data_IF_497637314556
#
_entry.id   IF_497637314556
#
_cell.length_a   1.000
_cell.length_b   1.000
_cell.length_c   1.000
_cell.angle_alpha   90.00
_cell.angle_beta   90.00
_cell.angle_gamma   90.00
#
_symmetry.space_group_name_H-M   'P 1'
#
loop_
_entity.id
_entity.type
_entity.pdbx_description
1 polymer ?
#
# COMPACT_ATOMS: atom_id res chain seq x y z
N UNK A 1 -11.88 -6.50 0.31
CA UNK A 1 -12.52 -4.59 0.64
C UNK A 1 -13.59 -4.02 1.90
N UNK A 2 -13.37 -3.32 2.24
CA UNK A 2 -14.28 -2.71 3.65
C UNK A 2 -14.60 -1.02 3.11
N UNK A 3 -15.52 -0.67 3.18
CA UNK A 3 -15.81 0.54 3.59
C UNK A 3 -15.59 1.12 5.60
N UNK A 4 -16.03 1.85 5.84
CA UNK A 4 -15.95 2.09 7.47
C UNK A 4 -17.54 1.79 8.07
N UNK A 5 -18.76 1.19 6.75
CA UNK A 5 -19.67 0.67 7.34
C UNK A 5 -20.30 -0.66 7.27
N UNK A 6 -19.36 -1.10 5.96
CA UNK A 6 -19.96 -2.88 5.77
C UNK A 6 -18.30 -3.01 4.38
N UNK A 7 -18.46 -4.83 4.47
CA UNK A 7 -17.76 -5.67 3.47
C UNK A 7 -18.22 -5.03 2.38
N UNK A 8 -17.59 -4.75 0.77
CA UNK A 8 -17.95 -4.64 -0.19
C UNK A 8 -17.71 -6.13 -0.58
N UNK A 9 -18.99 -6.57 -0.77
CA UNK A 9 -19.18 -7.88 -1.99
C UNK A 9 -19.18 -9.00 -0.91
N UNK A 10 -18.69 -9.99 -1.17
CA UNK A 10 -18.53 -11.01 -0.57
C UNK A 10 -16.60 -11.60 -0.27
N UNK A 11 -16.67 -12.21 0.76
CA UNK A 11 -14.62 -12.16 1.05
C UNK A 11 -14.47 -13.44 0.03
N UNK A 12 -13.21 -13.27 -0.58
CA UNK A 12 -12.40 -14.37 -1.49
C UNK A 12 -13.18 -13.98 -2.55
N UNK A 13 -13.62 -13.37 -3.02
CA UNK A 13 -13.90 -13.25 -4.44
C UNK A 13 -13.48 -11.96 -5.27
N UNK A 14 -12.42 -12.03 -6.44
CA UNK A 14 -11.91 -10.86 -6.96
C UNK A 14 -12.53 -10.32 -7.55
N UNK A 15 -13.88 -10.61 -8.40
CA UNK A 15 -15.11 -9.68 -8.76
C UNK A 15 -15.33 -8.54 -8.34
N UNK A 16 -15.55 -8.25 -6.98
CA UNK A 16 -15.23 -6.89 -5.91
C UNK A 16 -14.66 -5.95 -6.24
N UNK A 17 -13.27 -6.33 -6.66
CA UNK A 17 -12.29 -5.47 -6.67
C UNK A 17 -12.91 -4.38 -8.06
N UNK A 18 -13.67 -5.02 -9.31
CA UNK A 18 -14.82 -3.75 -9.87
C UNK A 18 -15.87 -3.81 -9.51
N UNK A 19 -16.01 -3.58 -8.37
CA UNK A 19 -17.43 -3.14 -7.81
C UNK A 19 -17.46 -1.42 -7.59
N UNK A 20 -18.43 -0.60 -7.77
CA UNK A 20 -18.29 0.71 -7.97
C UNK A 20 -18.20 0.82 -6.92
N UNK A 21 -18.34 0.65 -5.51
CA UNK A 21 -18.04 1.02 -4.45
C UNK A 21 -16.61 1.21 -3.65
N UNK A 22 -15.41 0.58 -4.36
CA UNK A 22 -14.23 0.37 -4.25
C UNK A 22 -14.00 1.43 -4.16
N UNK A 23 -14.19 2.41 -4.71
CA UNK A 23 -13.78 3.77 -4.73
C UNK A 23 -14.11 4.27 -3.06
N UNK A 24 -14.79 3.75 -2.32
CA UNK A 24 -15.24 4.04 -1.46
C UNK A 24 -14.51 3.28 0.06
N UNK A 25 -13.56 2.26 -0.69
CA UNK A 25 -12.64 1.33 -0.06
C UNK A 25 -11.88 2.35 1.16
N UNK A 26 -12.29 1.83 2.50
CA UNK A 26 -11.18 2.40 3.26
C UNK A 26 -10.28 1.08 4.11
N UNK A 27 -10.07 0.25 3.11
CA UNK A 27 -9.16 -1.11 3.97
C UNK A 27 -9.47 -1.77 2.86
N UNK A 28 -8.01 -2.75 2.11
CA UNK A 28 -7.94 -3.33 1.13
C UNK A 28 -7.53 -4.61 1.50
N UNK A 29 -7.15 -5.82 1.27
CA UNK A 29 -6.25 -6.62 1.52
C UNK A 29 -6.48 -8.15 0.50
N UNK A 30 -5.02 -8.46 0.43
CA UNK A 30 -5.06 -9.56 -0.95
C UNK A 30 -3.80 -10.78 -0.23
N UNK A 31 -4.06 -11.53 -0.82
CA UNK A 31 -2.87 -12.55 -0.85
C UNK A 31 -1.45 -12.64 -1.25
N UNK A 32 -1.95 -12.25 -3.12
CA UNK A 32 -0.88 -12.16 -3.65
C UNK A 32 -1.25 -11.17 -4.82
N UNK A 33 -0.51 -10.35 -5.81
CA UNK A 33 -0.78 -9.83 -7.10
C UNK A 33 -0.44 -8.27 -7.10
N UNK A 34 -1.48 -7.35 -6.96
CA UNK A 34 -1.23 -6.02 -7.37
C UNK A 34 -2.84 -5.12 -7.05
N UNK A 35 -1.92 -3.71 -6.75
CA UNK A 35 -3.32 -2.82 -6.57
C UNK A 35 -1.98 -0.85 -7.37
N UNK A 36 -2.74 -0.96 -7.97
CA UNK A 36 -2.34 0.43 -9.16
C UNK A 36 -3.21 2.15 -9.00
N UNK A 37 -2.40 2.83 -8.77
CA UNK A 37 -3.03 3.36 -8.76
C UNK A 37 -2.31 4.92 -9.71
N UNK A 38 -3.21 5.62 -10.21
CA UNK A 38 -2.92 6.31 -10.99
C UNK A 38 -2.98 7.98 -11.08
N UNK A 39 -1.82 8.23 -10.53
CA UNK A 39 -2.01 9.66 -10.07
C UNK A 39 -1.40 10.82 -10.89
N UNK A 40 -2.72 11.86 -11.35
CA UNK A 40 -1.97 12.80 -12.26
C UNK A 40 -0.65 13.48 -11.98
N UNK A 41 0.16 14.15 -12.99
CA UNK A 41 1.20 14.42 -12.80
C UNK A 41 0.45 15.98 -12.67
N UNK A 42 0.69 16.77 -12.16
CA UNK A 42 0.37 18.44 -12.27
C UNK A 42 1.44 19.21 -11.93
N UNK A 43 2.53 18.51 -12.04
CA UNK A 43 3.78 19.61 -12.08
C UNK A 43 4.23 20.90 -13.29
N UNK A 44 4.02 21.95 -13.21
CA UNK A 44 4.30 22.53 -14.42
C UNK A 44 5.50 22.52 -15.18
N UNK A 45 5.35 22.40 -16.61
CA UNK A 45 6.25 21.48 -17.73
C UNK A 45 7.51 22.43 -17.51
N UNK A 46 7.56 23.16 -16.95
CA UNK A 46 9.53 23.73 -17.13
C UNK A 46 9.82 23.52 -15.87
N UNK A 47 9.26 22.77 -14.52
CA UNK A 47 9.97 22.08 -13.37
C UNK A 47 9.90 20.27 -13.40
N UNK A 48 10.67 19.71 -12.73
CA UNK A 48 11.36 18.56 -12.66
C UNK A 48 11.09 17.84 -11.33
N UNK A 49 10.14 16.97 -11.20
CA UNK A 49 10.28 16.35 -9.46
C UNK A 49 11.74 15.39 -9.17
N UNK A 50 12.28 16.61 -8.35
CA UNK A 50 13.49 16.00 -7.74
C UNK A 50 13.19 14.80 -6.55
N UNK A 51 12.35 14.80 -5.72
CA UNK A 51 11.70 13.59 -4.96
C UNK A 51 10.14 13.49 -5.01
N UNK A 52 9.99 11.98 -4.92
CA UNK A 52 8.30 11.49 -4.69
C UNK A 52 8.57 10.94 -3.81
N UNK A 53 7.67 11.18 -2.67
CA UNK A 53 7.09 10.35 -1.33
C UNK A 53 5.81 10.31 -1.55
N UNK A 54 5.97 9.10 -0.72
CA UNK A 54 4.28 7.98 -0.84
C UNK A 54 4.70 7.65 0.72
N UNK A 55 3.26 7.42 1.36
CA UNK A 55 2.60 7.19 2.49
C UNK A 55 1.32 6.54 2.65
N UNK A 56 1.63 5.68 3.28
CA UNK A 56 0.45 4.34 3.67
C UNK A 56 0.42 3.29 4.66
N UNK A 57 -0.35 3.29 5.59
CA UNK A 57 -0.33 1.87 6.48
C UNK A 57 -0.32 1.03 5.66
N UNK A 58 0.29 -0.09 6.37
CA UNK A 58 0.23 -1.35 5.19
C UNK A 58 0.99 -2.33 6.87
N UNK A 59 0.40 -3.67 6.08
CA UNK A 59 0.65 -4.98 6.69
C UNK A 59 0.56 -5.63 5.77
N UNK A 60 1.34 -7.17 6.74
CA UNK A 60 0.61 -8.01 6.05
C UNK A 60 -0.60 -8.69 6.23
N UNK A 61 -1.36 -9.98 5.64
CA UNK A 61 -2.58 -10.43 4.87
C UNK A 61 -2.46 -11.91 5.86
N UNK A 62 -2.91 -11.98 7.05
CA UNK A 62 -2.75 -13.95 7.54
C UNK A 62 -3.94 -14.21 7.45
N UNK A 63 -4.13 -15.55 7.66
CA UNK A 63 -5.74 -16.23 7.89
C UNK A 63 -5.70 -16.07 9.05
N UNK A 64 -6.56 -14.73 9.51
CA UNK A 64 -6.94 -14.14 11.18
C UNK A 64 -5.54 -13.18 11.46
N UNK A 65 -4.83 -13.93 12.72
CA UNK A 65 -3.86 -12.38 13.26
C UNK A 65 -2.94 -13.55 13.29
N UNK A 66 -1.27 -13.16 13.05
CA UNK A 66 -0.20 -13.42 12.53
C UNK A 66 0.94 -12.33 12.80
N UNK A 67 1.61 -11.90 14.25
CA UNK A 67 2.55 -10.76 14.35
C UNK A 67 3.92 -11.54 13.06
N UNK A 68 4.06 -13.07 13.06
CA UNK A 68 4.72 -13.57 12.39
C UNK A 68 4.67 -13.98 11.28
N UNK A 69 3.92 -13.03 10.68
CA UNK A 69 3.41 -13.33 9.08
C UNK A 69 4.33 -12.84 7.94
N UNK A 70 5.34 -12.77 7.69
CA UNK A 70 6.36 -11.92 6.80
C UNK A 70 5.34 -11.82 5.10
N UNK A 71 5.75 -11.09 4.69
CA UNK A 71 5.42 -10.43 3.71
C UNK A 71 5.95 -9.65 2.55
N UNK A 72 6.92 -9.97 1.40
CA UNK A 72 7.76 -8.61 0.77
C UNK A 72 6.88 -8.17 -0.02
N UNK A 73 6.79 -6.82 0.11
CA UNK A 73 5.97 -6.02 -0.68
C UNK A 73 6.83 -5.04 -1.09
N UNK A 74 6.43 -5.37 -2.42
CA UNK A 74 7.07 -4.95 -3.61
C UNK A 74 6.61 -3.77 -4.54
N UNK A 75 7.48 -2.23 -4.46
CA UNK A 75 6.80 -1.09 -4.60
C UNK A 75 7.28 -0.77 -6.23
N UNK A 76 6.40 -0.15 -7.28
CA UNK A 76 6.82 -0.05 -8.34
C UNK A 76 6.26 1.65 -8.70
N UNK A 77 7.48 2.38 -10.08
CA UNK A 77 6.66 3.58 -9.95
C UNK A 77 6.93 3.83 -12.04
N UNK A 78 5.26 3.77 -12.58
CA UNK A 78 6.13 3.49 -13.74
C UNK A 78 6.22 2.40 -14.72
N UNK A 79 5.96 1.18 -13.47
CA UNK A 79 6.51 -0.29 -13.85
C UNK A 79 8.56 -0.66 -13.61
N UNK A 80 9.02 0.53 -13.25
CA UNK A 80 10.27 0.51 -12.33
C UNK A 80 10.14 -0.18 -10.65
N UNK A 81 11.04 -1.31 -10.48
CA UNK A 81 10.64 -1.34 -9.01
C UNK A 81 11.62 -0.20 -8.61
N UNK A 82 10.83 -0.02 -7.57
CA UNK A 82 11.89 1.06 -6.55
C UNK A 82 12.29 0.20 -5.40
N UNK A 83 12.09 -0.91 -5.04
CA UNK A 83 12.15 -1.58 -4.10
C UNK A 83 11.34 -2.52 -3.30
N UNK A 84 11.49 -3.22 -2.02
CA UNK A 84 11.19 -4.10 -1.65
C UNK A 84 11.13 -4.43 0.16
N UNK A 85 9.86 -4.06 0.70
CA UNK A 85 10.13 -4.04 1.95
C UNK A 85 9.37 -5.24 2.99
N UNK A 86 9.96 -6.39 3.92
CA UNK A 86 9.16 -7.26 3.78
C UNK A 86 8.69 -7.22 5.46
N UNK A 87 7.33 -6.62 5.04
CA UNK A 87 6.04 -6.52 6.37
C UNK A 87 6.26 -8.10 7.34
N UNK A 88 6.55 -7.47 8.47
CA UNK A 88 6.88 -8.51 9.59
C UNK A 88 5.28 -9.63 9.89
N UNK A 89 4.20 -8.97 9.51
CA UNK A 89 2.89 -9.62 10.65
C UNK A 89 1.89 -8.88 9.90
N UNK A 90 0.84 -9.09 10.77
CA UNK A 90 -0.05 -8.99 10.45
C UNK A 90 -1.05 -8.57 12.23
N UNK A 91 -1.16 -7.31 12.39
CA UNK A 91 -1.74 -6.76 13.39
C UNK A 91 -2.65 -6.96 14.21
N UNK A 92 -3.21 -7.82 15.07
CA UNK A 92 -4.56 -7.28 15.68
C UNK A 92 -5.07 -7.81 17.27
N UNK A 93 -3.82 -7.65 18.00
CA UNK A 93 -3.61 -7.54 19.55
C UNK A 93 -4.55 -6.98 20.33
N UNK A 94 -4.40 -5.45 19.40
CA UNK A 94 -5.86 -4.30 19.74
C UNK A 94 -6.01 -3.90 18.83
N UNK A 95 -7.39 -3.62 18.90
CA UNK A 95 -8.36 -2.41 18.23
C UNK A 95 -7.56 -1.62 17.63
N UNK A 96 -7.23 -1.23 16.32
CA UNK A 96 -6.67 -0.06 15.72
C UNK A 96 -8.01 1.45 15.81
N UNK A 97 -6.90 2.12 15.91
CA UNK A 97 -7.63 3.55 16.85
C UNK A 97 -8.86 4.08 15.56
N UNK A 98 -8.52 3.85 14.64
CA UNK A 98 -9.90 4.18 13.20
C UNK A 98 -10.40 3.28 13.12
N UNK A 99 -10.35 1.76 13.70
CA UNK A 99 -11.24 0.46 12.88
C UNK A 99 -12.50 0.51 13.51
N UNK A 100 -13.28 0.31 12.86
CA UNK A 100 -14.86 0.43 13.55
C UNK A 100 -15.09 -0.52 14.42
N UNK A 101 -15.88 -0.51 15.62
CA UNK A 101 -16.30 -1.28 16.41
C UNK A 101 -17.01 -2.53 15.83
N UNK A 102 -17.87 -2.50 14.64
CA UNK A 102 -18.19 -3.58 13.70
C UNK A 102 -17.32 -4.29 13.40
N UNK A 103 -15.91 -4.21 13.20
CA UNK A 103 -14.85 -4.96 12.45
C UNK A 103 -14.85 -6.12 13.51
N UNK A 104 -14.42 -7.51 12.80
CA UNK A 104 -14.47 -8.69 13.87
C UNK A 104 -13.40 -8.06 14.53
N UNK A 105 -13.27 -8.83 15.48
CA UNK A 105 -11.76 -8.99 16.36
C UNK A 105 -10.73 -9.94 15.80
N UNK A 106 -10.84 -10.83 15.51
CA UNK A 106 -9.73 -11.66 14.96
C UNK A 106 -9.34 -11.41 13.53
N UNK A 107 -9.79 -10.25 12.99
CA UNK A 107 -9.48 -9.74 11.80
C UNK A 107 -8.30 -8.62 11.88
N UNK A 108 -7.57 -8.33 10.74
CA UNK A 108 -6.09 -6.93 10.81
C UNK A 108 -6.96 -5.87 11.50
N UNK A 109 -6.26 -5.28 12.38
CA UNK A 109 -7.11 -4.20 13.28
C UNK A 109 -5.83 -2.58 12.84
N UNK A 110 -4.66 -3.14 12.10
CA UNK A 110 -3.82 -2.34 12.30
C UNK A 110 -2.81 -3.00 11.24
N UNK A 111 -1.69 -1.49 10.87
CA UNK A 111 -0.77 -1.54 10.08
C UNK A 111 0.40 -1.18 10.36
N UNK A 112 1.40 -0.84 9.65
CA UNK A 112 2.53 0.03 10.11
C UNK A 112 2.47 1.22 9.11
N UNK A 113 2.57 2.46 9.60
CA UNK A 113 3.01 3.58 8.86
C UNK A 113 4.45 3.90 8.21
N UNK A 114 4.23 3.59 6.69
CA UNK A 114 5.71 3.25 5.85
C UNK A 114 5.37 4.94 5.40
N UNK A 115 6.99 5.74 5.04
CA UNK A 115 6.99 6.52 4.30
C UNK A 115 8.33 6.07 2.99
N UNK A 116 7.68 5.94 1.94
CA UNK A 116 8.51 5.56 0.66
C UNK A 116 8.76 6.98 -0.11
N UNK A 117 10.56 6.70 0.02
CA UNK A 117 10.98 8.27 -0.82
C UNK A 117 11.95 7.77 -1.88
N UNK A 118 11.98 8.63 -2.79
CA UNK A 118 12.67 8.31 -3.93
C UNK A 118 13.09 9.62 -4.01
N UNK A 119 14.62 10.01 -4.44
CA UNK A 119 15.31 11.13 -5.13
C UNK A 119 16.31 11.09 -5.70
N UNK A 120 17.24 11.86 -5.97
CA UNK A 120 18.51 11.66 -6.64
C UNK A 120 19.54 10.52 -5.71
N UNK A 121 19.52 10.03 -4.36
CA UNK A 121 20.53 9.42 -3.56
C UNK A 121 19.87 8.09 -3.86
N UNK A 122 18.53 7.65 -4.37
CA UNK A 122 18.17 6.47 -4.09
C UNK A 122 16.76 6.04 -3.87
N UNK A 123 16.22 5.32 -3.70
CA UNK A 123 14.97 4.81 -2.85
C UNK A 123 15.36 4.36 -1.32
N UNK A 124 14.10 5.05 -0.30
CA UNK A 124 14.11 4.95 1.07
C UNK A 124 12.62 4.30 1.46
N UNK A 125 12.63 3.49 2.65
CA UNK A 125 11.84 3.40 3.38
C UNK A 125 11.98 3.80 5.02
N UNK A 126 11.28 4.72 5.51
CA UNK A 126 11.71 5.35 6.53
C UNK A 126 12.95 5.72 6.86
N UNK A 127 13.58 6.24 6.24
CA UNK A 127 15.11 6.56 5.97
C UNK A 127 15.98 5.79 5.56
N UNK A 128 15.75 4.22 5.63
CA UNK A 128 16.75 3.40 5.63
C UNK A 128 16.72 3.33 3.88
N UNK A 129 17.84 3.07 3.64
CA UNK A 129 17.97 3.36 1.80
C UNK A 129 18.12 1.32 1.48
N UNK A 130 16.65 1.25 0.52
CA UNK A 130 16.39 0.25 0.35
C UNK A 130 16.40 -0.52 -1.06
N UNK A 131 16.86 0.67 -2.00
CA UNK A 131 17.39 0.82 -3.57
C UNK A 131 18.36 2.32 -4.03
N UNK A 132 19.20 1.39 -4.98
CA UNK A 132 19.61 2.34 -6.28
C UNK A 132 18.96 3.34 -6.59
N UNK A 133 17.83 2.57 -7.05
CA UNK A 133 16.97 3.43 -8.21
C UNK A 133 16.47 5.04 -7.80
N UNK A 134 16.44 6.13 -8.24
CA UNK A 134 16.78 6.82 -8.54
C UNK A 134 15.91 7.84 -9.26
N UNK A 135 14.75 9.29 -8.75
CA UNK A 135 13.60 9.71 -9.27
C UNK A 135 14.24 10.21 -11.43
N UNK A 136 15.60 10.35 -11.76
CA UNK A 136 15.66 9.63 -12.80
C UNK A 136 15.63 8.72 -13.44
N UNK A 137 15.26 7.15 -13.29
CA UNK A 137 14.70 6.37 -14.04
C UNK A 137 13.54 6.51 -13.90
N UNK A 138 12.57 7.00 -13.69
CA UNK A 138 10.93 6.92 -13.16
C UNK A 138 10.43 7.53 -14.33
N UNK A 139 10.77 7.61 -15.28
CA UNK A 139 9.93 8.51 -16.40
C UNK A 139 8.91 9.30 -16.11
N UNK A 140 9.36 10.18 -15.44
CA UNK A 140 8.17 11.71 -14.24
C UNK A 140 8.21 12.89 -15.53
N UNK A 141 8.26 12.65 -16.67
CA UNK A 141 7.67 13.91 -17.43
C UNK A 141 6.75 14.26 -17.45
N UNK A 142 6.56 15.54 -17.39
CA UNK A 142 4.86 16.50 -17.29
C UNK A 142 3.70 16.16 -18.14
N UNK A 143 3.83 15.09 -18.99
CA UNK A 143 2.88 15.32 -20.04
C UNK A 143 2.15 13.35 -19.17
N UNK A 144 2.87 12.81 -19.03
CA UNK A 144 2.39 11.58 -18.19
C UNK A 144 2.21 11.16 -17.23
N UNK A 145 1.09 10.54 -16.45
CA UNK A 145 0.33 10.38 -15.38
C UNK A 145 1.67 9.08 -14.47
N UNK A 146 1.80 9.50 -13.22
CA UNK A 146 2.16 8.55 -12.35
C UNK A 146 1.82 7.66 -12.26
N UNK A 147 2.16 6.17 -12.39
CA UNK A 147 1.21 4.94 -11.28
C UNK A 147 2.54 4.63 -10.71
N UNK A 148 1.24 4.21 -9.38
CA UNK A 148 2.32 3.57 -8.24
C UNK A 148 1.76 2.63 -7.70
N UNK A 149 2.27 1.41 -7.62
CA UNK A 149 1.88 0.03 -7.94
C UNK A 149 2.40 -0.83 -6.90
N UNK A 150 1.96 -1.03 -5.86
CA UNK A 150 1.91 -1.82 -4.65
C UNK A 150 1.86 -3.42 -4.88
N UNK A 151 2.71 -4.27 -4.47
CA UNK A 151 2.85 -5.70 -5.01
C UNK A 151 3.10 -6.82 -3.88
N UNK A 152 2.44 -7.70 -3.94
CA UNK A 152 2.66 -9.10 -3.15
C UNK A 152 3.23 -10.33 -4.64
N UNK A 153 4.48 -10.12 -4.87
CA UNK A 153 4.95 -10.87 -6.12
C UNK A 153 4.52 -12.48 -5.67
N UNK A 154 3.96 -13.20 -6.49
CA UNK A 154 3.86 -14.64 -6.41
C UNK A 154 5.09 -15.80 -6.44
N UNK A 155 6.57 -15.20 -6.88
CA UNK A 155 7.79 -15.76 -6.97
C UNK A 155 8.98 -15.31 -5.63
N UNK A 156 7.83 -13.89 -4.66
CA UNK A 156 8.35 -13.87 -3.65
C UNK A 156 8.73 -14.73 -2.35
N UNK A 157 9.84 -13.96 -1.46
CA UNK A 157 10.70 -15.48 -0.57
C UNK A 157 9.30 -15.27 0.50
N UNK A 158 8.67 -14.29 0.21
CA UNK A 158 7.63 -14.28 1.56
C UNK A 158 6.20 -13.84 1.14
N UNK A 159 5.45 -14.68 0.83
CA UNK A 159 3.98 -14.52 -0.37
C UNK A 159 3.54 -14.56 1.32
N UNK A 160 2.92 -13.38 1.85
CA UNK A 160 1.92 -13.01 3.22
C UNK A 160 1.08 -12.16 2.93
N UNK A 161 0.66 -12.16 1.91
CA UNK A 161 -0.24 -11.23 1.82
C UNK A 161 0.14 -9.85 1.85
N UNK A 162 -1.07 -8.90 1.74
CA UNK A 162 -1.26 -7.38 1.75
C UNK A 162 -2.08 -6.85 2.50
N UNK A 163 -2.25 -5.95 3.53
CA UNK A 163 -3.63 -5.27 3.88
C UNK A 163 -2.99 -3.74 3.39
N UNK A 164 -3.66 -2.95 3.14
CA UNK A 164 -3.44 -1.40 2.91
C UNK A 164 -4.88 -0.81 4.04
N UNK A 165 -4.62 0.04 4.81
CA UNK A 165 -5.54 1.05 5.66
C UNK A 165 -5.44 2.15 4.88
N UNK A 166 -6.99 2.97 4.52
CA UNK A 166 -6.93 3.93 4.92
C UNK A 166 -7.60 4.92 6.16
N UNK A 167 -8.26 5.87 5.91
CA UNK A 167 -8.61 7.19 7.45
C UNK A 167 -9.52 6.25 8.26
N UNK A 168 -10.47 5.29 7.57
CA UNK A 168 -10.94 5.29 8.47
C UNK A 168 -10.84 3.62 9.52
N UNK A 169 -9.72 3.15 9.36
CA UNK A 169 -9.37 2.02 9.40
C UNK A 169 -7.86 2.05 10.01
N UNK A 170 -7.33 1.35 11.22
CA UNK A 170 -5.72 1.13 11.48
C UNK A 170 -5.21 2.28 12.37
N UNK A 171 -4.25 2.59 12.98
CA UNK A 171 -3.88 3.84 13.33
C UNK A 171 -3.81 4.88 13.36
N UNK A 172 -3.70 5.26 11.53
CA UNK A 172 -3.55 6.65 11.02
C UNK A 172 -4.72 7.48 10.34
N UNK A 173 -4.69 8.21 10.37
CA UNK A 173 -6.16 8.89 10.09
C UNK A 173 -6.02 9.72 8.62
N UNK A 174 -5.21 9.07 7.68
CA UNK A 174 -4.85 8.99 6.61
C UNK A 174 -5.30 8.09 5.56
N UNK A 175 -5.64 8.35 3.98
CA UNK A 175 -5.54 7.57 2.90
C UNK A 175 -3.71 7.45 2.35
N UNK A 176 -3.78 6.73 1.59
CA UNK A 176 -2.48 6.69 1.12
C UNK A 176 -1.99 8.28 0.44
N UNK A 177 -1.09 8.92 0.59
CA UNK A 177 -0.50 10.44 0.61
C UNK A 177 0.35 10.20 -1.04
N UNK A 178 0.66 11.06 -1.47
CA UNK A 178 1.50 11.60 -2.47
C UNK A 178 1.64 12.60 -2.44
#
# INVERSE_FOLDING_TARGET
MATSSFVIGELDDVRYFDHPDRFNADIMWFTKGYVEYVIPNLIPRNQKITQLSLSAEISSEAPGIDNNWPSDISFYINDTLVGTWTSPGDYGDVRGMFTPEWWPQNWNQYGLLKLLVINHKGTFIDGLKISDVTTSELNLDYTSTIRFRIAVEEDSAHVGGLTIFGKSFGNYDQDIVV
#
